data_IF_905208707669
#
_entry.id   IF_905208707669
#
_cell.length_a   1.000
_cell.length_b   1.000
_cell.length_c   1.000
_cell.angle_alpha   90.00
_cell.angle_beta   90.00
_cell.angle_gamma   90.00
#
_symmetry.space_group_name_H-M   'P 1'
#
loop_
_entity.id
_entity.type
_entity.pdbx_description
1 polymer ?
#
# COMPACT_ATOMS: atom_id res chain seq x y z
N UNK A 1 9.37 0.14 -10.78
CA UNK A 1 10.95 0.79 -10.56
C UNK A 1 10.65 2.68 -10.89
N UNK A 2 10.02 2.96 -11.34
CA UNK A 2 9.68 4.69 -11.79
C UNK A 2 8.88 5.12 -10.80
N UNK A 3 7.99 5.01 -9.93
CA UNK A 3 7.40 5.50 -8.76
C UNK A 3 8.50 5.34 -7.96
N UNK A 4 8.99 3.93 -7.00
CA UNK A 4 10.03 4.23 -6.14
C UNK A 4 11.21 5.45 -6.33
N UNK A 5 11.52 5.53 -7.84
CA UNK A 5 12.43 6.83 -7.83
C UNK A 5 11.93 8.16 -7.52
N UNK A 6 10.64 8.39 -8.17
CA UNK A 6 10.28 9.64 -8.09
C UNK A 6 9.52 9.54 -6.40
N UNK A 7 9.92 8.95 -5.91
CA UNK A 7 9.46 8.87 -3.98
C UNK A 7 10.71 9.55 -3.95
N UNK A 8 11.88 8.82 -4.26
CA UNK A 8 13.17 9.05 -3.36
C UNK A 8 13.48 10.41 -3.86
N UNK A 9 13.34 11.11 -4.80
CA UNK A 9 14.09 11.98 -5.34
C UNK A 9 13.09 13.09 -4.75
N UNK A 10 11.36 12.88 -5.29
CA UNK A 10 10.77 13.94 -4.21
C UNK A 10 11.04 14.29 -2.89
N UNK A 11 11.25 12.91 -2.20
CA UNK A 11 11.83 13.45 -0.67
C UNK A 11 13.46 14.16 -0.10
N UNK A 12 14.34 13.68 -1.39
CA UNK A 12 15.40 14.47 -1.45
C UNK A 12 15.57 16.22 -1.91
N UNK A 13 14.40 16.15 -3.01
CA UNK A 13 14.20 17.68 -3.05
C UNK A 13 13.48 18.56 -2.15
N UNK A 14 12.39 17.51 -1.89
CA UNK A 14 11.94 18.15 -0.24
C UNK A 14 12.93 18.74 0.44
N UNK A 15 13.32 17.50 1.10
CA UNK A 15 14.67 17.63 2.07
C UNK A 15 15.50 19.10 2.02
N UNK A 16 16.20 18.85 0.62
CA UNK A 16 16.71 20.23 0.48
C UNK A 16 16.36 21.63 0.99
N UNK A 17 14.79 21.82 -0.29
CA UNK A 17 14.27 23.17 0.19
C UNK A 17 13.94 23.45 1.52
N UNK A 18 13.55 22.32 2.47
CA UNK A 18 13.02 22.31 3.48
C UNK A 18 14.75 23.10 4.59
N UNK A 19 15.81 22.80 4.05
CA UNK A 19 17.14 23.26 5.02
C UNK A 19 17.36 24.43 4.25
N UNK A 20 17.29 24.68 3.07
CA UNK A 20 17.42 26.22 2.53
C UNK A 20 16.10 27.66 2.95
N UNK A 21 14.94 27.01 2.86
CA UNK A 21 14.00 27.68 3.32
C UNK A 21 14.01 27.71 4.89
N UNK A 22 14.57 27.02 5.56
CA UNK A 22 14.59 27.06 7.13
C UNK A 22 16.04 28.15 7.52
N UNK A 23 17.17 27.72 6.38
CA UNK A 23 18.28 28.64 6.38
C UNK A 23 18.03 30.06 6.43
N UNK A 24 17.18 30.18 5.01
CA UNK A 24 16.84 31.79 4.87
C UNK A 24 15.94 32.69 5.60
N UNK A 25 14.52 32.02 6.15
CA UNK A 25 14.33 32.62 7.30
C UNK A 25 14.95 32.94 8.53
N UNK A 26 16.03 31.85 9.26
CA UNK A 26 17.06 32.22 10.23
C UNK A 26 17.59 33.39 9.63
N UNK A 27 18.49 33.71 8.50
CA UNK A 27 18.55 34.60 8.24
C UNK A 27 18.42 36.35 7.73
N UNK A 28 16.90 35.82 7.22
CA UNK A 28 16.28 37.24 6.67
C UNK A 28 14.92 36.86 7.81
N UNK A 29 14.27 36.69 8.76
CA UNK A 29 13.24 36.47 9.60
C UNK A 29 11.52 36.83 8.71
N UNK A 30 11.75 37.01 6.67
CA UNK A 30 10.39 37.08 5.98
C UNK A 30 9.36 36.19 6.37
N UNK A 31 8.58 36.55 6.72
CA UNK A 31 7.32 34.93 6.57
C UNK A 31 6.97 33.95 5.54
N UNK A 32 7.92 34.86 4.63
CA UNK A 32 7.68 33.94 3.49
C UNK A 32 8.40 32.90 3.08
N UNK A 33 9.58 32.84 3.92
CA UNK A 33 10.35 31.85 4.32
C UNK A 33 10.22 30.74 5.17
N UNK A 34 9.43 31.23 6.41
CA UNK A 34 8.70 30.37 7.49
C UNK A 34 7.12 29.40 6.41
N UNK A 35 6.93 29.90 5.23
CA UNK A 35 5.78 29.28 4.72
C UNK A 35 6.22 28.39 3.42
N UNK A 36 7.35 28.83 3.11
CA UNK A 36 8.10 27.54 2.58
C UNK A 36 8.66 26.39 2.82
N UNK A 37 9.39 26.89 4.30
CA UNK A 37 9.81 25.52 5.05
C UNK A 37 8.66 24.67 5.76
N UNK A 38 7.54 25.34 5.94
CA UNK A 38 6.54 24.22 6.47
C UNK A 38 5.94 23.57 4.80
N UNK A 39 5.79 24.01 3.87
CA UNK A 39 5.20 23.23 2.90
C UNK A 39 6.19 22.60 2.68
N UNK A 40 7.64 22.76 2.47
CA UNK A 40 8.69 21.52 1.69
C UNK A 40 9.14 20.47 2.90
N UNK A 41 8.56 21.20 4.61
CA UNK A 41 8.75 20.06 5.98
C UNK A 41 7.16 19.27 5.44
N UNK A 42 6.22 19.61 5.11
CA UNK A 42 5.11 18.87 5.14
C UNK A 42 5.35 17.88 4.16
N UNK A 43 5.91 18.50 2.92
CA UNK A 43 5.90 17.27 1.54
C UNK A 43 7.19 16.23 1.81
N UNK A 44 8.64 16.60 2.39
CA UNK A 44 9.44 16.03 2.79
C UNK A 44 8.58 15.09 3.82
N UNK A 45 7.64 14.99 4.80
CA UNK A 45 7.43 14.29 5.76
C UNK A 45 6.39 13.10 5.39
N UNK A 46 5.75 13.54 4.27
CA UNK A 46 4.61 12.68 3.84
C UNK A 46 5.36 11.64 2.61
N UNK A 47 6.71 11.94 2.15
CA UNK A 47 7.05 11.60 0.89
C UNK A 47 8.72 9.89 1.68
N UNK A 48 9.17 10.71 2.49
CA UNK A 48 10.02 9.80 3.41
C UNK A 48 9.00 8.74 4.23
N UNK A 49 8.08 9.14 5.07
CA UNK A 49 7.47 8.29 5.81
C UNK A 49 6.89 7.51 4.93
N UNK A 50 6.50 7.13 3.79
CA UNK A 50 6.38 6.27 2.84
C UNK A 50 6.97 5.18 2.73
N UNK A 51 8.67 5.86 2.13
CA UNK A 51 9.60 5.19 2.04
C UNK A 51 9.88 4.37 3.25
N UNK A 52 9.77 5.04 4.25
CA UNK A 52 9.94 3.82 5.91
C UNK A 52 8.85 3.03 6.07
N UNK A 53 8.15 3.19 5.95
CA UNK A 53 6.87 2.35 6.17
C UNK A 53 6.91 1.31 4.91
N UNK A 54 7.19 1.84 3.66
CA UNK A 54 7.29 0.75 2.46
C UNK A 54 8.35 -0.42 3.32
N UNK A 55 9.73 0.42 3.17
CA UNK A 55 10.87 -0.47 3.76
C UNK A 55 10.83 -1.70 4.89
N UNK A 56 10.11 -0.81 5.68
CA UNK A 56 9.87 -1.24 7.54
C UNK A 56 8.88 -2.73 6.78
N UNK A 57 7.56 -2.75 6.58
CA UNK A 57 6.58 -3.87 6.22
C UNK A 57 6.79 -4.72 5.27
N UNK A 58 7.81 -4.23 4.53
CA UNK A 58 8.67 -5.33 3.51
C UNK A 58 9.30 -6.17 4.35
N UNK A 59 9.95 -5.62 5.13
CA UNK A 59 11.32 -6.36 5.79
C UNK A 59 10.42 -7.10 6.63
N UNK A 60 10.00 -6.59 7.26
CA UNK A 60 9.07 -7.30 8.48
C UNK A 60 7.70 -8.45 7.98
N UNK A 61 7.10 -8.47 6.72
CA UNK A 61 5.85 -8.93 6.34
C UNK A 61 6.38 -9.78 5.50
N UNK A 62 7.68 -9.76 4.30
CA UNK A 62 8.01 -10.05 3.32
C UNK A 62 6.83 -11.19 2.44
N UNK A 63 5.92 -10.27 2.52
CA UNK A 63 4.83 -11.10 1.56
C UNK A 63 4.44 -11.99 1.94
N UNK A 64 4.49 -12.45 3.03
CA UNK A 64 3.80 -13.53 3.70
C UNK A 64 2.85 -13.21 4.96
N UNK A 65 0.97 -12.62 4.40
CA UNK A 65 0.36 -12.17 5.25
C UNK A 65 -0.67 -13.19 5.48
N UNK A 66 -1.25 -13.67 6.02
CA UNK A 66 -2.25 -14.77 6.44
C UNK A 66 -3.43 -13.60 5.89
N UNK A 67 -4.26 -14.24 4.98
CA UNK A 67 -4.72 -14.38 3.95
C UNK A 67 -6.66 -14.18 4.64
N UNK A 68 -6.16 -15.33 5.49
CA UNK A 68 -8.10 -15.69 6.48
C UNK A 68 -8.17 -14.69 7.24
N UNK A 69 -7.23 -13.89 8.06
CA UNK A 69 -7.72 -12.77 8.94
C UNK A 69 -8.61 -12.12 8.54
N UNK A 70 -9.61 -11.86 9.52
CA UNK A 70 -11.16 -11.18 9.17
C UNK A 70 -11.03 -9.56 8.68
N UNK A 71 -9.50 -9.30 8.85
CA UNK A 71 -9.44 -7.89 8.29
C UNK A 71 -9.06 -7.47 6.69
N UNK A 72 -8.78 -8.77 5.89
CA UNK A 72 -8.69 -8.91 4.26
C UNK A 72 -9.88 -9.38 3.74
N UNK A 73 -10.90 -9.92 4.93
CA UNK A 73 -11.87 -10.42 4.16
C UNK A 73 -12.97 -9.44 3.58
N UNK A 74 -13.09 -9.96 2.07
CA UNK A 74 -14.24 -9.03 1.21
C UNK A 74 -15.55 -9.26 1.83
N UNK A 75 -16.07 -7.67 1.72
CA UNK A 75 -17.65 -7.86 2.37
C UNK A 75 -18.21 -7.42 0.86
N UNK A 76 -19.58 -7.96 1.63
CA UNK A 76 -20.45 -8.34 -0.02
C UNK A 76 -20.74 -6.65 -0.37
N UNK A 77 -21.18 -5.62 0.53
CA UNK A 77 -21.06 -4.46 -0.21
C UNK A 77 -19.88 -3.62 -0.73
N UNK A 78 -18.48 -4.41 -0.62
CA UNK A 78 -17.49 -4.05 -1.38
C UNK A 78 -17.40 -3.95 -2.75
N UNK A 79 -17.81 -5.18 -2.85
CA UNK A 79 -18.41 -6.01 -4.59
C UNK A 79 -18.87 -4.96 -5.58
N UNK A 80 -20.20 -4.37 -4.67
CA UNK A 80 -21.34 -3.08 -5.50
C UNK A 80 -20.60 -1.89 -5.41
N UNK A 81 -20.10 -1.44 -4.30
CA UNK A 81 -19.15 -0.32 -4.43
C UNK A 81 -17.89 -0.11 -5.59
N UNK A 82 -17.21 -1.27 -5.59
CA UNK A 82 -16.26 -1.18 -6.13
C UNK A 82 -16.63 -1.47 -8.24
N UNK A 83 -17.66 -1.46 -8.27
CA UNK A 83 -18.48 -1.77 -9.76
C UNK A 83 -19.21 -0.14 -9.88
N UNK A 84 -19.46 0.31 -8.70
CA UNK A 84 -19.74 1.69 -8.64
C UNK A 84 -18.80 2.79 -9.41
N UNK A 85 -18.11 2.94 -8.53
CA UNK A 85 -16.36 3.56 -9.03
C UNK A 85 -15.46 2.84 -9.85
N UNK A 86 -16.09 2.40 -10.55
CA UNK A 86 -15.78 1.84 -11.73
C UNK A 86 -14.17 1.28 -11.93
N UNK A 87 -14.05 0.60 -10.49
CA UNK A 87 -12.32 0.07 -10.22
C UNK A 87 -11.63 -0.64 -11.59
N UNK A 88 -12.15 -1.58 -11.91
CA UNK A 88 -11.96 -2.11 -13.06
C UNK A 88 -10.92 -1.23 -14.22
N UNK A 89 -12.09 0.02 -14.57
CA UNK A 89 -11.48 0.86 -15.66
C UNK A 89 -10.36 2.10 -15.81
N UNK A 90 -9.48 2.25 -14.29
CA UNK A 90 -8.88 3.09 -13.54
C UNK A 90 -7.68 2.26 -13.14
N UNK A 91 -7.51 0.99 -12.46
CA UNK A 91 -6.65 0.59 -11.04
C UNK A 91 -5.28 0.26 -11.94
N UNK A 92 -5.60 -0.26 -13.95
CA UNK A 92 -4.41 -0.57 -14.38
C UNK A 92 -3.64 0.76 -14.77
N UNK A 93 -4.01 1.81 -14.71
CA UNK A 93 -3.22 3.24 -14.59
C UNK A 93 -2.42 3.44 -13.61
N UNK A 94 -2.76 2.83 -12.36
CA UNK A 94 -2.20 3.14 -11.51
C UNK A 94 -0.34 2.83 -11.18
N UNK A 95 0.19 3.75 -11.01
CA UNK A 95 1.84 3.71 -10.61
C UNK A 95 2.35 2.26 -9.64
N UNK A 96 2.70 1.72 -10.18
CA UNK A 96 3.43 -0.03 -9.69
C UNK A 96 4.74 0.06 -9.10
N UNK A 97 5.44 0.25 -8.18
CA UNK A 97 6.52 0.22 -8.14
C UNK A 97 7.42 -1.26 -8.13
N UNK A 98 6.72 -2.05 -7.94
CA UNK A 98 6.87 -3.50 -8.10
C UNK A 98 6.20 -4.53 -9.17
N UNK A 99 5.92 -3.59 -10.33
CA UNK A 99 5.18 -4.94 -11.22
C UNK A 99 5.28 -6.35 -11.19
N UNK A 100 6.76 -6.69 -10.96
CA UNK A 100 6.96 -8.27 -10.53
C UNK A 100 6.21 -9.17 -9.67
N UNK A 101 5.79 -8.72 -8.77
CA UNK A 101 5.17 -8.88 -7.79
C UNK A 101 3.59 -9.38 -8.09
N UNK A 102 3.05 -8.81 -8.93
CA UNK A 102 1.86 -9.21 -9.47
C UNK A 102 1.59 -9.77 -11.30
N UNK A 103 2.66 -10.34 -11.36
CA UNK A 103 3.20 -11.42 -12.31
C UNK A 103 2.17 -12.69 -12.07
N UNK A 104 0.88 -12.94 -12.72
CA UNK A 104 0.49 -14.71 -12.76
C UNK A 104 1.23 -15.30 -13.21
N UNK A 105 1.79 -15.18 -14.21
CA UNK A 105 3.09 -16.11 -15.37
C UNK A 105 3.90 -16.72 -14.06
N UNK A 106 4.29 -15.87 -12.91
CA UNK A 106 6.10 -15.90 -11.95
C UNK A 106 5.23 -16.24 -11.03
N UNK A 107 3.72 -16.00 -10.09
CA UNK A 107 3.33 -16.14 -8.74
C UNK A 107 2.07 -17.15 -8.71
N UNK A 108 1.49 -17.55 -7.99
CA UNK A 108 0.27 -18.18 -7.74
C UNK A 108 -0.79 -17.32 -7.21
N UNK A 109 -1.49 -17.60 -7.35
CA UNK A 109 -3.17 -16.78 -7.10
C UNK A 109 -3.17 -16.27 -5.08
N UNK A 110 -2.43 -17.68 -4.63
CA UNK A 110 -2.09 -17.41 -2.99
C UNK A 110 -0.53 -16.14 -2.94
N UNK A 111 0.11 -16.32 -3.35
CA UNK A 111 1.41 -15.52 -3.05
C UNK A 111 0.57 -14.12 -3.22
N UNK A 112 -0.29 -13.85 -4.85
CA UNK A 112 -1.00 -12.39 -5.01
C UNK A 112 -1.59 -12.08 -4.12
N UNK A 113 -2.37 -12.85 -3.49
CA UNK A 113 -3.18 -12.54 -2.13
C UNK A 113 -2.65 -11.74 -1.15
N UNK A 114 -1.69 -12.72 -0.67
CA UNK A 114 -0.82 -12.22 -0.12
C UNK A 114 0.14 -10.57 -0.30
N UNK A 115 0.77 -10.32 -1.42
CA UNK A 115 1.17 -9.50 -1.80
C UNK A 115 0.17 -8.31 -1.27
N UNK A 116 -0.90 -8.54 -2.34
CA UNK A 116 -2.04 -7.58 -1.98
C UNK A 116 -2.66 -7.31 -0.30
N UNK A 117 -2.29 -8.03 0.51
CA UNK A 117 -2.30 -7.90 1.81
C UNK A 117 -1.44 -7.27 2.59
N UNK A 118 -0.30 -6.96 2.22
CA UNK A 118 0.50 -6.14 2.52
C UNK A 118 0.56 -4.79 2.27
N UNK A 119 0.61 -4.94 0.89
CA UNK A 119 0.25 -3.31 -0.05
C UNK A 119 -0.66 -2.60 0.78
N UNK A 120 -2.26 -3.33 0.98
CA UNK A 120 -3.08 -2.64 1.55
C UNK A 120 -2.57 -2.12 2.97
N UNK A 121 -1.95 -3.14 4.20
CA UNK A 121 -1.52 -2.75 5.04
C UNK A 121 -0.21 -1.64 5.31
N UNK A 122 0.41 -2.04 3.98
CA UNK A 122 1.27 -0.18 3.79
C UNK A 122 0.57 0.87 3.51
N UNK A 123 -0.73 1.13 2.73
CA UNK A 123 -1.56 2.14 2.59
C UNK A 123 -2.13 2.59 3.40
N UNK A 124 -2.84 1.72 4.46
CA UNK A 124 -3.63 1.57 5.69
C UNK A 124 -2.78 3.02 6.65
N UNK A 125 -1.61 1.83 7.21
CA UNK A 125 -0.58 2.77 7.88
C UNK A 125 -0.46 4.03 7.59
N UNK A 126 -0.08 4.42 5.88
CA UNK A 126 0.39 5.73 5.68
C UNK A 126 -0.73 6.34 5.82
N UNK A 127 -2.04 6.48 5.15
CA UNK A 127 -3.34 7.45 5.12
C UNK A 127 -3.51 7.49 6.99
N UNK A 128 -2.95 6.35 7.97
CA UNK A 128 -3.02 7.09 9.73
C UNK A 128 -2.02 8.19 10.04
N UNK A 129 -0.42 7.46 9.58
CA UNK A 129 0.21 9.16 10.24
C UNK A 129 0.24 10.06 8.95
N UNK A 130 -0.40 10.56 7.65
CA UNK A 130 -0.76 11.09 6.77
C UNK A 130 -2.01 12.03 7.91
N UNK A 131 -2.82 11.08 8.44
CA UNK A 131 -3.57 12.26 9.70
C UNK A 131 -2.30 12.98 10.75
N UNK A 132 -1.35 11.92 11.17
CA UNK A 132 -0.44 12.36 12.54
C UNK A 132 0.18 13.73 11.97
N UNK A 133 0.30 14.03 10.86
CA UNK A 133 0.95 15.14 10.17
C UNK A 133 0.45 16.47 10.85
N UNK A 134 -1.07 16.11 10.89
CA UNK A 134 -1.81 17.41 11.62
C UNK A 134 -1.91 18.12 12.81
N UNK A 135 -0.78 17.53 13.43
CA UNK A 135 -0.51 17.91 14.92
C UNK A 135 1.09 19.00 14.46
N UNK A 136 1.93 18.59 13.40
CA UNK A 136 2.34 19.52 13.05
C UNK A 136 2.17 20.83 13.36
N UNK A 137 0.64 21.33 13.10
CA UNK A 137 0.05 22.37 12.70
C UNK A 137 -0.27 23.35 14.12
N UNK A 138 -0.30 22.38 15.12
CA UNK A 138 0.06 23.31 16.40
C UNK A 138 1.19 23.87 17.03
N UNK A 139 2.39 23.76 16.71
CA UNK A 139 3.99 24.30 17.22
C UNK A 139 4.48 24.89 15.94
N UNK A 140 3.52 24.78 14.86
CA UNK A 140 3.78 25.79 13.40
C UNK A 140 3.36 26.79 13.16
N UNK A 141 1.51 26.50 13.36
CA UNK A 141 0.63 27.46 12.74
C UNK A 141 0.88 26.31 11.28
N UNK A 142 -0.10 27.30 10.78
CA UNK A 142 -0.70 27.16 9.18
C UNK A 142 -1.32 25.51 8.81
N UNK A 143 -2.53 25.98 10.03
CA UNK A 143 -3.48 24.47 9.87
C UNK A 143 -3.57 23.82 8.64
N UNK A 144 -3.95 25.24 7.52
CA UNK A 144 -4.66 24.61 5.50
C UNK A 144 -3.57 23.72 5.42
N UNK A 145 -2.27 24.57 5.60
CA UNK A 145 -1.33 23.47 4.77
C UNK A 145 -0.75 22.05 4.87
N UNK A 146 -0.42 21.91 5.96
CA UNK A 146 -0.94 20.84 7.16
C UNK A 146 -2.35 19.75 6.46
N UNK A 147 -3.22 20.13 6.72
CA UNK A 147 -5.10 20.08 6.12
C UNK A 147 -4.68 19.12 5.20
N UNK A 148 -4.49 19.83 3.76
CA UNK A 148 -4.87 20.03 2.52
C UNK A 148 -3.16 18.70 2.11
N UNK A 149 -2.49 19.25 2.24
CA UNK A 149 -1.06 17.94 2.53
C UNK A 149 -1.86 16.77 3.02
N UNK A 150 -2.16 16.38 4.14
CA UNK A 150 -2.34 15.39 4.55
C UNK A 150 -4.05 14.66 4.21
N UNK A 151 -4.46 16.08 3.70
CA UNK A 151 -6.08 15.14 2.98
C UNK A 151 -5.81 14.30 1.97
N UNK A 152 -4.78 15.29 0.53
CA UNK A 152 -4.43 14.80 -0.51
C UNK A 152 -3.59 13.44 -0.49
N UNK A 153 -3.00 13.58 0.51
CA UNK A 153 -1.77 12.32 1.18
C UNK A 153 -2.57 10.86 1.27
N UNK A 154 -3.65 11.39 2.45
CA UNK A 154 -4.44 10.03 2.29
C UNK A 154 -5.56 9.59 1.44
N UNK A 155 -6.31 10.70 0.71
CA UNK A 155 -6.98 9.74 -0.04
C UNK A 155 -6.29 9.37 -1.44
N UNK A 156 -5.05 9.65 -1.77
CA UNK A 156 -3.78 8.72 -2.53
C UNK A 156 -3.84 7.78 -1.84
N UNK A 157 -3.47 7.25 -0.79
CA UNK A 157 -3.24 6.30 -0.36
C UNK A 157 -4.02 5.20 -0.24
N UNK A 158 -5.71 6.17 0.03
CA UNK A 158 -7.18 5.48 -0.30
C UNK A 158 -7.08 4.53 -1.16
N UNK A 159 -6.99 5.38 -2.25
CA UNK A 159 -6.81 4.85 -3.90
C UNK A 159 -6.57 3.24 -3.98
N UNK A 160 -5.16 3.28 -3.08
CA UNK A 160 -4.71 1.84 -3.39
C UNK A 160 -5.07 0.99 -2.62
N UNK A 161 -5.37 1.61 -1.30
CA UNK A 161 -6.28 0.36 -0.25
C UNK A 161 -7.36 -0.45 -1.49
N UNK A 162 -8.11 0.48 -1.59
CA UNK A 162 -9.31 0.40 -3.07
C UNK A 162 -8.76 -1.23 -3.65
N UNK A 163 -8.02 -0.14 -4.35
CA UNK A 163 -7.59 -1.28 -5.28
C UNK A 163 -7.09 -2.67 -5.22
N UNK A 164 -5.87 -2.98 -4.21
CA UNK A 164 -5.56 -4.21 -3.26
C UNK A 164 -6.75 -4.76 -3.02
N UNK A 165 -7.66 -4.14 -2.26
CA UNK A 165 -8.79 -5.07 -2.10
C UNK A 165 -9.99 -5.50 -3.18
N UNK A 166 -9.94 -4.76 -4.57
CA UNK A 166 -10.35 -5.17 -5.56
C UNK A 166 -9.47 -6.28 -6.39
N UNK A 167 -8.37 -6.12 -6.43
CA UNK A 167 -7.88 -7.29 -6.74
C UNK A 167 -7.70 -8.14 -5.89
N UNK A 168 -7.53 -8.32 -4.70
CA UNK A 168 -7.72 -9.63 -3.91
C UNK A 168 -9.14 -10.14 -4.13
N UNK A 169 -10.22 -9.39 -4.33
CA UNK A 169 -11.52 -9.93 -4.41
C UNK A 169 -11.58 -11.02 -5.89
N UNK A 170 -11.00 -10.08 -6.77
CA UNK A 170 -10.45 -11.49 -7.79
C UNK A 170 -9.72 -12.35 -7.63
N UNK A 171 -8.61 -12.42 -6.69
CA UNK A 171 -7.88 -13.59 -7.02
C UNK A 171 -8.51 -14.91 -6.04
N UNK A 172 -8.70 -14.44 -4.99
CA UNK A 172 -9.84 -15.11 -3.94
C UNK A 172 -10.29 -16.62 -4.44
N UNK A 173 -11.25 -16.54 -5.76
CA UNK A 173 -12.04 -17.17 -6.30
C UNK A 173 -10.56 -18.68 -6.58
N UNK A 174 -9.80 -17.55 -7.27
CA UNK A 174 -8.94 -18.40 -7.88
C UNK A 174 -7.69 -19.28 -6.92
N UNK A 175 -7.54 -19.03 -5.53
CA UNK A 175 -7.15 -19.75 -4.52
C UNK A 175 -7.99 -20.74 -4.53
N UNK A 176 -9.26 -20.42 -3.93
CA UNK A 176 -10.35 -21.96 -3.48
C UNK A 176 -10.34 -22.41 -4.38
N UNK A 177 -10.01 -22.60 -5.76
CA UNK A 177 -10.13 -23.35 -6.81
C UNK A 177 -8.81 -24.11 -7.18
N UNK A 178 -7.60 -23.21 -6.65
CA UNK A 178 -6.31 -24.18 -6.63
C UNK A 178 -6.19 -25.41 -5.21
N UNK A 179 -6.65 -24.66 -4.15
CA UNK A 179 -6.98 -25.60 -2.93
C UNK A 179 -8.23 -26.72 -3.08
N UNK A 180 -9.31 -26.79 -3.55
CA UNK A 180 -9.75 -27.41 -3.67
C UNK A 180 -9.14 -28.84 -5.11
N UNK A 181 -8.43 -28.52 -6.21
CA UNK A 181 -7.71 -28.98 -6.77
C UNK A 181 -6.76 -30.34 -6.62
N UNK A 182 -5.91 -29.30 -5.73
CA UNK A 182 -4.67 -30.05 -4.58
C UNK A 182 -5.20 -31.55 -3.95
N UNK A 183 -5.94 -30.70 -2.94
CA UNK A 183 -7.01 -31.86 -2.12
C UNK A 183 -7.36 -32.69 -2.73
N UNK A 184 -8.06 -33.19 -3.97
CA UNK A 184 -8.44 -33.66 -4.92
C UNK A 184 -7.46 -34.64 -5.23
N UNK A 185 -6.30 -34.67 -5.37
CA UNK A 185 -5.00 -34.76 -5.74
C UNK A 185 -3.98 -35.74 -4.87
N UNK A 186 -4.34 -35.24 -3.58
CA UNK A 186 -3.76 -35.65 -2.17
C UNK A 186 -4.59 -36.96 -1.76
N UNK A 187 -6.15 -36.67 -1.96
CA UNK A 187 -6.78 -38.18 -1.40
C UNK A 187 -7.30 -39.47 -2.57
N UNK A 188 -6.65 -38.91 -3.60
CA UNK A 188 -6.42 -40.61 -4.96
C UNK A 188 -4.93 -40.94 -4.31
N UNK A 189 -4.15 -41.15 -3.82
CA UNK A 189 -2.95 -41.62 -3.53
C UNK A 189 -3.18 -42.52 -1.93
N UNK A 190 -3.99 -42.31 -1.59
CA UNK A 190 -4.03 -43.19 -0.23
C UNK A 190 -5.16 -44.38 -0.51
N UNK A 191 -5.89 -44.81 -1.60
CA UNK A 191 -6.98 -45.49 -2.06
C UNK A 191 -6.42 -47.11 -2.53
N UNK A 192 -4.75 -46.31 -3.10
CA UNK A 192 -4.06 -47.05 -4.21
C UNK A 192 -3.38 -48.52 -3.59
N UNK A 193 -3.50 -48.54 -1.95
CA UNK A 193 -2.62 -49.51 -1.68
C UNK A 193 -2.92 -50.49 -0.78
N UNK A 194 -4.39 -50.68 -0.32
CA UNK A 194 -4.91 -52.16 0.04
C UNK A 194 -5.80 -53.06 -1.21
N UNK A 195 -5.03 -53.82 -1.99
CA UNK A 195 -5.72 -55.10 -2.27
C UNK A 195 -4.45 -55.80 -2.89
N UNK A 196 -3.68 -56.59 -1.81
CA UNK A 196 -2.62 -57.50 -2.29
C UNK A 196 -2.08 -58.08 -0.97
N UNK A 197 -2.62 -59.05 -0.34
CA UNK A 197 -2.32 -59.89 0.61
C UNK A 197 -3.37 -60.76 1.14
N UNK A 198 -3.38 -62.25 0.31
CA UNK A 198 -4.16 -63.27 0.62
C UNK A 198 -3.43 -64.42 -0.66
N UNK A 199 -2.26 -65.46 0.12
CA UNK A 199 -2.21 -66.51 0.19
C UNK A 199 -0.81 -66.97 0.21
#
# INVERSE_FOLDING_TARGET
MAPLKIMKTASLVSFIALAIAVTLYHLSHYGVFKTLAVTAGTSFYHFFVRLVVGIYIDKVKQNRADITRSWYRIRPWETAFYRRIGVKNWKDKMPTSFPEYYDLRKHTPLELAQVTCQSEIIHEVNVLISVGALLGAVPFGMFPAFFLSSLAAGCFDMIFVVMQRYNRSRLMPLVERQRRTAGKTGSGTVQGNKIGGTR
#
